data_IF_010331006079
#
_entry.id   IF_010331006079
#
_cell.length_a   1.000
_cell.length_b   1.000
_cell.length_c   1.000
_cell.angle_alpha   90.00
_cell.angle_beta   90.00
_cell.angle_gamma   90.00
#
_symmetry.space_group_name_H-M   'P 1'
#
loop_
_entity.id
_entity.type
_entity.pdbx_description
1 polymer ?
#
# COMPACT_ATOMS: atom_id res chain seq x y z
N UNK A 1 27.96 74.67 42.34
CA UNK A 1 27.60 73.84 41.30
C UNK A 1 28.35 72.82 40.64
N UNK A 2 29.49 71.75 41.38
CA UNK A 2 29.45 71.10 41.07
C UNK A 2 29.46 69.70 41.83
N UNK A 3 28.25 69.39 42.66
CA UNK A 3 27.24 68.82 43.47
C UNK A 3 26.36 67.90 42.79
N UNK A 4 25.78 68.55 41.43
CA UNK A 4 24.52 68.32 40.75
C UNK A 4 25.24 67.74 39.95
N UNK A 5 26.70 67.56 39.24
CA UNK A 5 26.92 66.83 37.91
C UNK A 5 27.53 65.64 38.70
N UNK A 6 27.62 65.08 39.87
CA UNK A 6 27.59 64.01 40.90
C UNK A 6 26.65 63.19 40.82
N UNK A 7 25.61 63.75 41.32
CA UNK A 7 24.67 63.15 41.21
C UNK A 7 23.92 62.69 39.70
N UNK A 8 23.61 63.42 38.79
CA UNK A 8 23.30 62.99 37.40
C UNK A 8 24.43 61.97 37.00
N UNK A 9 25.45 61.74 37.29
CA UNK A 9 26.49 60.30 36.96
C UNK A 9 26.21 59.27 37.54
N UNK A 10 25.41 59.58 38.86
CA UNK A 10 25.19 58.34 39.50
C UNK A 10 23.68 57.88 39.24
N UNK A 11 23.11 58.44 38.61
CA UNK A 11 21.78 58.75 38.17
C UNK A 11 21.64 57.59 36.86
N UNK A 12 22.24 58.45 36.07
CA UNK A 12 22.79 57.31 34.41
C UNK A 12 23.69 56.50 35.04
N UNK A 13 24.61 56.20 35.31
CA UNK A 13 25.07 54.68 35.91
C UNK A 13 23.94 54.10 36.11
N UNK A 14 23.19 54.09 37.36
CA UNK A 14 22.05 53.41 38.10
C UNK A 14 21.16 52.70 37.14
N UNK A 15 20.82 53.87 36.16
CA UNK A 15 19.87 53.29 35.02
C UNK A 15 20.06 52.28 33.60
N UNK A 16 21.83 52.92 33.39
CA UNK A 16 22.97 52.03 32.63
C UNK A 16 22.47 50.20 33.04
N UNK A 17 22.90 50.50 34.89
CA UNK A 17 22.64 49.11 35.73
C UNK A 17 21.81 48.34 35.44
N UNK A 18 20.38 48.90 35.48
CA UNK A 18 19.24 48.77 35.35
C UNK A 18 18.49 48.28 33.72
N UNK A 19 19.24 48.65 32.93
CA UNK A 19 19.00 48.37 31.35
C UNK A 19 19.83 46.90 31.33
N UNK A 20 20.64 47.23 31.72
CA UNK A 20 21.75 45.72 31.54
C UNK A 20 21.34 45.16 32.24
N UNK A 21 20.64 44.67 33.76
CA UNK A 21 20.10 43.83 34.17
C UNK A 21 18.68 42.95 33.32
N UNK A 22 18.05 43.73 32.78
CA UNK A 22 16.74 43.67 31.94
C UNK A 22 16.99 43.13 30.43
N UNK A 23 17.96 43.15 30.02
CA UNK A 23 18.02 42.59 28.90
C UNK A 23 19.06 41.18 28.72
N UNK A 24 19.62 41.19 29.81
CA UNK A 24 20.37 39.30 30.17
C UNK A 24 18.61 38.66 30.36
N UNK A 25 17.98 39.05 31.18
CA UNK A 25 16.34 38.54 31.27
C UNK A 25 15.70 37.77 30.30
N UNK A 26 16.52 38.33 29.16
CA UNK A 26 15.13 37.96 27.83
C UNK A 26 16.11 37.33 27.03
N UNK A 27 17.32 36.88 27.24
CA UNK A 27 17.78 34.96 26.58
C UNK A 27 17.35 34.44 26.95
N UNK A 28 16.37 33.74 26.31
CA UNK A 28 15.87 32.57 26.66
C UNK A 28 16.65 31.54 26.80
N UNK A 29 16.28 30.81 28.15
CA UNK A 29 17.11 29.79 27.99
C UNK A 29 17.01 28.65 27.75
N UNK A 30 18.06 28.28 27.27
CA UNK A 30 18.61 27.14 26.19
C UNK A 30 18.00 25.89 27.21
N UNK A 31 16.15 25.20 26.91
CA UNK A 31 16.24 23.88 27.47
C UNK A 31 15.37 24.16 28.53
N UNK A 32 14.51 25.56 28.12
CA UNK A 32 13.16 25.89 28.70
C UNK A 32 12.31 25.39 28.13
N UNK A 33 10.69 25.48 28.86
CA UNK A 33 9.51 24.53 28.34
C UNK A 33 9.08 25.12 26.90
N UNK A 34 9.81 26.72 26.10
CA UNK A 34 9.45 27.31 25.38
C UNK A 34 10.74 26.66 24.00
N UNK A 35 11.73 26.20 24.39
CA UNK A 35 12.70 25.95 23.56
C UNK A 35 13.61 24.65 24.46
N UNK A 36 12.75 23.64 24.58
CA UNK A 36 13.45 22.47 24.59
C UNK A 36 15.01 21.87 24.41
N UNK A 37 15.66 21.57 24.63
CA UNK A 37 16.83 20.76 23.99
C UNK A 37 16.77 19.55 24.23
N UNK A 38 16.16 19.03 23.09
CA UNK A 38 16.02 17.75 22.29
C UNK A 38 17.73 16.81 22.69
N UNK A 39 17.77 15.97 23.11
CA UNK A 39 19.25 15.23 23.05
C UNK A 39 19.14 14.35 21.88
N UNK A 40 20.45 14.23 21.31
CA UNK A 40 20.42 12.86 19.97
C UNK A 40 20.10 11.47 20.66
N UNK A 41 20.12 11.39 22.03
CA UNK A 41 19.64 9.70 22.12
C UNK A 41 17.98 9.80 22.26
N UNK A 42 17.71 11.10 22.67
CA UNK A 42 16.16 10.92 22.70
C UNK A 42 15.43 10.91 21.40
N UNK A 43 15.98 11.74 20.57
CA UNK A 43 15.88 12.03 18.96
C UNK A 43 15.87 10.16 17.96
N UNK A 44 16.83 9.56 18.49
CA UNK A 44 17.07 8.09 17.95
C UNK A 44 16.25 7.27 18.67
N UNK A 45 16.44 6.94 20.21
CA UNK A 45 15.85 5.48 20.66
C UNK A 45 14.48 5.93 21.21
N UNK A 46 13.99 7.10 21.19
CA UNK A 46 12.50 7.35 21.44
C UNK A 46 11.63 7.94 20.28
N UNK A 47 12.45 9.45 19.82
CA UNK A 47 11.57 10.13 18.89
C UNK A 47 11.14 9.49 17.98
N UNK A 48 12.44 8.65 17.23
CA UNK A 48 12.17 7.87 15.76
C UNK A 48 11.11 6.85 16.52
N UNK A 49 11.48 6.12 17.32
CA UNK A 49 10.17 5.09 17.33
C UNK A 49 8.97 5.48 17.38
N UNK A 50 8.69 6.14 17.96
CA UNK A 50 7.24 7.00 18.18
C UNK A 50 6.73 7.43 16.58
N UNK A 51 7.74 8.19 15.95
CA UNK A 51 7.62 8.47 14.45
C UNK A 51 6.85 7.10 13.55
N UNK A 52 7.82 5.70 13.62
CA UNK A 52 7.66 4.75 12.99
C UNK A 52 6.19 3.96 13.62
N UNK A 53 6.36 4.30 14.53
CA UNK A 53 4.68 3.93 15.19
C UNK A 53 3.54 4.73 14.81
N UNK A 54 3.30 5.68 14.65
CA UNK A 54 2.76 6.31 14.19
C UNK A 54 2.47 6.46 12.44
N UNK A 55 3.95 6.45 11.80
CA UNK A 55 3.54 5.84 10.20
C UNK A 55 2.55 4.84 10.14
N UNK A 56 3.14 3.74 10.53
CA UNK A 56 2.52 2.22 10.52
C UNK A 56 1.58 2.40 10.78
N UNK A 57 0.69 2.97 11.78
CA UNK A 57 -0.45 3.01 12.14
C UNK A 57 -1.34 3.96 11.29
N UNK A 58 -0.60 4.86 10.32
CA UNK A 58 -1.53 5.74 9.11
C UNK A 58 -1.66 4.83 8.18
N UNK A 59 -0.43 4.01 8.02
CA UNK A 59 -0.21 3.38 6.76
C UNK A 59 -1.71 2.09 6.89
N UNK A 60 -1.81 1.76 7.99
CA UNK A 60 -2.69 0.81 8.34
C UNK A 60 -3.86 1.48 8.13
N UNK A 61 -4.12 2.43 8.80
CA UNK A 61 -6.22 2.93 8.31
C UNK A 61 -6.28 3.45 6.80
N UNK A 62 -4.77 4.21 6.11
CA UNK A 62 -4.97 4.28 4.68
C UNK A 62 -5.16 3.03 3.95
N UNK A 63 -3.95 1.96 4.17
CA UNK A 63 -4.38 0.43 3.68
C UNK A 63 -5.93 0.35 3.97
N UNK A 64 -6.78 0.07 5.26
CA UNK A 64 -8.20 -0.51 5.58
C UNK A 64 -9.39 0.45 4.32
N UNK A 65 -9.33 2.02 4.89
CA UNK A 65 -9.80 2.97 3.96
C UNK A 65 -10.06 2.16 1.98
N UNK A 66 -8.58 2.23 1.91
CA UNK A 66 -8.47 2.07 0.40
C UNK A 66 -8.74 0.41 0.31
N UNK A 67 -8.94 -0.43 0.99
CA UNK A 67 -9.57 -1.75 1.02
C UNK A 67 -11.27 -1.72 1.05
N UNK A 68 -11.76 -0.11 1.75
CA UNK A 68 -13.23 -0.27 2.17
C UNK A 68 -13.71 0.42 1.14
N UNK A 69 -13.03 1.68 0.26
CA UNK A 69 -13.20 2.20 -0.86
C UNK A 69 -13.32 1.44 -2.30
N UNK A 70 -12.69 0.54 -2.73
CA UNK A 70 -12.13 -0.46 -3.30
C UNK A 70 -13.13 -1.76 -3.68
N UNK A 71 -14.47 -1.42 -3.07
CA UNK A 71 -15.59 -2.13 -2.67
C UNK A 71 -15.30 -3.31 -1.95
N UNK A 72 -16.91 -3.05 -0.79
CA UNK A 72 -17.06 -3.55 0.13
C UNK A 72 -17.54 -5.43 0.15
N UNK A 73 -16.71 -6.08 -0.40
CA UNK A 73 -16.58 -7.79 -0.85
C UNK A 73 -15.67 -8.16 0.01
N UNK A 74 -16.65 -8.81 0.80
CA UNK A 74 -16.80 -9.54 2.08
C UNK A 74 -16.10 -10.53 2.37
N UNK A 75 -15.39 -10.18 3.61
CA UNK A 75 -14.05 -10.64 4.09
C UNK A 75 -14.65 -12.64 3.94
N UNK A 76 -14.26 -13.20 2.79
CA UNK A 76 -14.26 -14.80 2.80
C UNK A 76 -13.15 -15.01 1.96
N UNK A 77 -12.20 -15.05 2.61
CA UNK A 77 -10.84 -15.79 1.87
C UNK A 77 -9.85 -14.81 1.63
N UNK A 78 -8.90 -14.41 2.20
CA UNK A 78 -7.68 -13.43 1.68
C UNK A 78 -8.06 -12.60 0.85
N UNK A 79 -8.22 -11.42 0.75
CA UNK A 79 -8.63 -10.45 0.01
C UNK A 79 -7.24 -10.48 -1.64
N UNK A 80 -7.76 -10.80 -2.01
CA UNK A 80 -6.88 -10.74 -3.72
C UNK A 80 -6.87 -9.45 -3.66
N UNK A 81 -5.86 -8.53 -3.51
CA UNK A 81 -5.08 -7.36 -3.97
C UNK A 81 -5.14 -8.25 -5.66
N UNK A 82 -5.83 -7.79 -6.59
CA UNK A 82 -5.37 -7.83 -8.01
C UNK A 82 -4.30 -8.26 -8.02
N UNK A 83 -3.32 -9.19 -7.98
CA UNK A 83 -2.26 -9.17 -8.24
C UNK A 83 -1.73 -8.70 -10.15
N UNK A 84 -1.37 -8.05 -9.82
CA UNK A 84 -0.81 -7.33 -11.30
C UNK A 84 0.47 -8.46 -11.65
N UNK A 85 0.79 -9.42 -10.97
CA UNK A 85 1.74 -10.40 -10.98
C UNK A 85 1.26 -11.74 -11.47
N UNK A 86 1.34 -12.37 -12.36
CA UNK A 86 1.20 -14.03 -12.99
C UNK A 86 1.81 -14.55 -11.79
N UNK A 87 1.12 -15.26 -11.47
CA UNK A 87 1.18 -16.62 -10.44
C UNK A 87 1.08 -17.73 -10.87
N UNK A 88 1.83 -19.15 -10.66
CA UNK A 88 1.69 -20.42 -11.33
C UNK A 88 0.53 -20.92 -10.28
N UNK A 89 -0.78 -21.50 -11.24
CA UNK A 89 -1.47 -22.40 -10.40
C UNK A 89 -1.84 -23.68 -10.94
N UNK A 90 -1.42 -24.96 -10.12
CA UNK A 90 -1.63 -26.23 -10.96
C UNK A 90 -3.10 -26.87 -10.42
N UNK A 91 -3.59 -27.52 -11.17
CA UNK A 91 -4.63 -28.16 -11.46
C UNK A 91 -4.21 -29.45 -11.79
N UNK A 92 -5.43 -30.37 -10.94
CA UNK A 92 -5.77 -32.17 -10.89
C UNK A 92 -6.59 -31.99 -12.15
N UNK A 93 -6.62 -33.09 -13.04
CA UNK A 93 -7.74 -33.63 -13.75
C UNK A 93 -8.88 -33.35 -13.15
N UNK A 94 -9.79 -32.88 -14.13
CA UNK A 94 -11.24 -32.50 -14.42
C UNK A 94 -11.16 -30.92 -13.42
N UNK A 95 -10.22 -30.98 -12.58
CA UNK A 95 -10.18 -29.72 -11.90
C UNK A 95 -10.59 -28.33 -12.72
N UNK A 96 -11.53 -26.92 -12.12
CA UNK A 96 -11.84 -26.12 -12.72
C UNK A 96 -11.56 -24.88 -11.93
N UNK A 97 -10.91 -24.03 -12.81
CA UNK A 97 -10.61 -22.88 -12.45
C UNK A 97 -11.49 -21.91 -12.90
N UNK A 98 -11.89 -20.87 -12.31
CA UNK A 98 -13.23 -19.89 -12.64
C UNK A 98 -12.85 -18.92 -12.26
N UNK A 99 -12.40 -17.79 -13.20
CA UNK A 99 -11.92 -16.17 -12.54
C UNK A 99 -13.24 -15.54 -12.63
N UNK A 100 -12.44 -14.19 -12.30
CA UNK A 100 -13.09 -12.95 -12.17
C UNK A 100 -13.33 -12.68 -13.31
N UNK A 101 -14.10 -11.32 -13.57
CA UNK A 101 -14.25 -10.24 -14.99
C UNK A 101 -12.53 -9.56 -14.50
N UNK A 102 -11.76 -9.56 -15.83
CA UNK A 102 -10.49 -9.34 -16.10
C UNK A 102 -9.05 -10.47 -15.63
N UNK A 103 -9.69 -11.54 -15.01
CA UNK A 103 -8.88 -12.46 -15.24
C UNK A 103 -8.03 -13.07 -16.05
N UNK A 104 -6.84 -12.84 -16.15
CA UNK A 104 -6.18 -13.85 -17.17
C UNK A 104 -5.57 -15.03 -17.08
N UNK A 105 -5.93 -15.92 -18.04
CA UNK A 105 -4.69 -17.27 -18.06
C UNK A 105 -3.99 -17.33 -19.11
N UNK A 106 -2.79 -17.99 -18.54
CA UNK A 106 -1.87 -18.82 -19.99
C UNK A 106 -1.55 -20.38 -19.35
N UNK A 107 -1.98 -21.25 -20.19
CA UNK A 107 -1.31 -22.67 -20.43
C UNK A 107 -0.26 -23.10 -20.74
N UNK A 108 0.49 -23.41 -19.97
CA UNK A 108 1.67 -24.05 -20.18
C UNK A 108 2.43 -25.34 -20.09
N UNK A 109 1.86 -26.15 -19.03
CA UNK A 109 1.55 -27.55 -19.07
C UNK A 109 0.65 -28.12 -19.20
N UNK A 110 0.29 -29.38 -19.17
CA UNK A 110 -1.02 -29.98 -19.54
C UNK A 110 -1.86 -29.60 -20.74
N UNK A 111 -3.03 -30.41 -20.67
CA UNK A 111 -4.50 -29.45 -21.77
C UNK A 111 -4.95 -29.30 -20.52
N UNK A 112 -5.83 -28.34 -21.37
CA UNK A 112 -7.22 -27.63 -20.78
C UNK A 112 -7.88 -27.44 -21.62
N UNK A 113 -9.16 -26.75 -21.16
CA UNK A 113 -10.64 -26.26 -22.14
C UNK A 113 -11.56 -25.50 -21.69
N UNK A 114 -11.93 -24.56 -22.36
CA UNK A 114 -12.83 -23.73 -22.12
C UNK A 114 -14.03 -24.31 -21.12
N UNK A 115 -14.44 -23.43 -20.38
CA UNK A 115 -15.38 -23.50 -19.49
C UNK A 115 -16.50 -22.00 -19.70
N UNK A 116 -17.78 -21.68 -20.01
CA UNK A 116 -18.17 -21.07 -20.86
C UNK A 116 -19.52 -21.23 -20.55
N UNK A 117 -20.61 -21.17 -19.42
CA UNK A 117 -22.21 -21.50 -19.82
C UNK A 117 -22.95 -20.79 -20.98
N UNK A 118 -22.50 -19.98 -20.90
CA UNK A 118 -23.02 -18.63 -22.24
C UNK A 118 -21.82 -18.29 -22.91
N UNK A 119 -22.41 -17.86 -24.32
CA UNK A 119 -21.28 -17.07 -25.56
C UNK A 119 -21.92 -15.68 -24.66
N UNK A 120 -19.96 -15.03 -25.06
CA UNK A 120 -19.47 -15.60 -25.49
C UNK A 120 -18.13 -16.02 -24.41
N UNK A 121 -17.23 -17.25 -24.62
CA UNK A 121 -16.35 -17.75 -23.98
C UNK A 121 -15.26 -16.51 -23.37
N UNK A 122 -14.07 -17.32 -23.60
CA UNK A 122 -12.97 -17.36 -23.20
C UNK A 122 -12.53 -16.32 -24.30
N UNK A 123 -11.83 -14.73 -24.09
CA UNK A 123 -11.25 -14.20 -25.25
C UNK A 123 -9.80 -14.89 -25.01
N UNK A 124 -9.07 -14.81 -26.97
CA UNK A 124 -7.80 -15.59 -26.53
C UNK A 124 -7.35 -14.24 -27.13
N UNK A 125 -6.38 -13.80 -26.39
CA UNK A 125 -6.11 -12.09 -26.48
C UNK A 125 -4.31 -12.45 -28.27
N UNK A 126 -4.14 -13.53 -27.52
CA UNK A 126 -2.80 -14.11 -28.65
C UNK A 126 -3.21 -14.13 -30.08
N UNK A 127 -4.67 -14.81 -30.66
CA UNK A 127 -5.39 -14.72 -31.67
C UNK A 127 -6.52 -13.80 -32.16
N UNK A 128 -6.84 -13.03 -31.28
CA UNK A 128 -7.64 -11.80 -31.75
C UNK A 128 -9.32 -12.62 -31.69
N UNK A 129 -9.44 -13.82 -30.78
CA UNK A 129 -10.65 -14.73 -31.39
C UNK A 129 -11.31 -15.36 -30.04
N UNK A 130 -12.42 -15.49 -30.28
CA UNK A 130 -13.11 -15.89 -29.03
C UNK A 130 -13.60 -17.44 -28.79
N UNK A 131 -13.00 -18.09 -28.01
CA UNK A 131 -13.28 -19.52 -27.59
C UNK A 131 -14.34 -19.79 -27.37
N UNK A 132 -15.03 -20.90 -27.84
CA UNK A 132 -16.07 -21.47 -27.05
C UNK A 132 -16.31 -22.55 -26.31
N UNK A 133 -16.93 -22.58 -25.81
CA UNK A 133 -17.51 -23.93 -24.38
C UNK A 133 -16.72 -24.68 -24.65
N UNK A 134 -15.91 -25.73 -23.78
CA UNK A 134 -15.34 -27.23 -24.28
C UNK A 134 -13.98 -26.58 -25.31
N UNK A 135 -14.10 -25.88 -25.84
CA UNK A 135 -12.77 -25.91 -26.84
C UNK A 135 -11.27 -25.53 -25.92
N UNK A 136 -10.44 -26.66 -26.70
CA UNK A 136 -9.19 -26.98 -26.16
C UNK A 136 -8.51 -25.63 -26.21
N UNK A 137 -7.88 -25.17 -25.28
CA UNK A 137 -6.54 -23.80 -24.74
C UNK A 137 -5.37 -24.21 -25.66
N UNK A 138 -4.88 -23.49 -26.38
CA UNK A 138 -3.61 -23.46 -26.72
C UNK A 138 -2.82 -23.34 -26.10
N UNK A 139 -1.27 -23.71 -26.38
CA UNK A 139 -0.34 -23.44 -24.74
C UNK A 139 0.30 -21.81 -25.67
N UNK A 140 0.52 -21.56 -24.49
CA UNK A 140 0.96 -20.07 -24.67
C UNK A 140 0.44 -18.72 -25.04
N UNK A 141 -0.73 -19.13 -25.48
CA UNK A 141 -1.69 -18.18 -25.89
C UNK A 141 -2.15 -17.32 -24.63
N UNK A 142 -2.76 -16.35 -24.38
CA UNK A 142 -3.24 -15.29 -23.26
C UNK A 142 -4.51 -15.67 -23.48
N UNK A 143 -5.18 -15.87 -22.25
CA UNK A 143 -7.20 -15.78 -22.33
C UNK A 143 -7.24 -14.28 -21.38
N UNK A 144 -8.34 -14.21 -21.73
CA UNK A 144 -9.18 -13.16 -20.61
C UNK A 144 -10.27 -13.47 -20.57
N UNK A 145 -11.12 -13.47 -19.23
CA UNK A 145 -12.17 -13.69 -18.81
C UNK A 145 -12.97 -12.34 -18.59
N UNK A 146 -13.73 -11.94 -19.74
CA UNK A 146 -14.63 -10.73 -19.59
C UNK A 146 -16.31 -11.05 -18.85
N UNK A 147 -17.10 -11.88 -18.94
CA UNK A 147 -17.84 -12.26 -18.31
C UNK A 147 -17.70 -13.70 -17.44
N UNK A 148 -18.51 -13.11 -15.96
CA UNK A 148 -18.40 -13.93 -14.91
C UNK A 148 -19.00 -14.89 -15.30
N UNK A 149 -18.51 -16.47 -14.40
CA UNK A 149 -18.50 -17.76 -14.98
C UNK A 149 -17.48 -18.98 -15.88
N UNK A 150 -16.89 -17.55 -16.40
CA UNK A 150 -15.66 -18.46 -17.07
C UNK A 150 -14.50 -18.97 -16.33
N UNK A 151 -14.13 -20.10 -17.01
CA UNK A 151 -13.02 -20.61 -16.66
C UNK A 151 -12.22 -21.84 -16.86
N UNK A 152 -11.33 -22.42 -16.66
CA UNK A 152 -10.59 -23.66 -17.68
C UNK A 152 -10.36 -24.73 -17.06
N UNK A 153 -10.93 -25.81 -17.26
CA UNK A 153 -10.73 -27.01 -16.68
C UNK A 153 -9.84 -27.92 -17.56
N UNK A 154 -9.20 -28.30 -16.41
CA UNK A 154 -8.23 -29.08 -16.60
C UNK A 154 -8.50 -30.48 -17.50
N UNK A 155 -7.67 -30.93 -18.34
CA UNK A 155 -7.86 -32.38 -19.21
C UNK A 155 -6.91 -33.03 -18.93
N UNK A 156 -5.85 -32.89 -18.68
CA UNK A 156 -4.82 -34.17 -18.15
C UNK A 156 -4.40 -34.04 -16.83
N UNK A 157 -4.26 -35.22 -16.69
CA UNK A 157 -3.85 -35.43 -15.22
C UNK A 157 -3.17 -34.35 -13.74
N UNK A 158 -2.26 -33.48 -14.80
CA UNK A 158 -1.45 -32.15 -14.44
C UNK A 158 -1.39 -31.21 -15.49
N UNK A 159 -1.93 -30.09 -15.23
CA UNK A 159 -2.10 -29.13 -15.69
C UNK A 159 -1.78 -27.33 -15.14
N UNK A 160 -0.81 -26.98 -15.42
CA UNK A 160 -0.14 -25.65 -15.13
C UNK A 160 -0.61 -24.37 -15.95
N UNK A 161 -1.13 -23.71 -15.57
CA UNK A 161 -1.57 -22.44 -15.79
C UNK A 161 -1.15 -20.95 -15.20
N UNK A 162 -0.20 -20.15 -15.73
CA UNK A 162 0.07 -18.63 -15.33
C UNK A 162 -1.49 -17.92 -15.40
N UNK A 163 -1.84 -17.90 -13.96
CA UNK A 163 -3.00 -16.54 -14.05
C UNK A 163 -2.68 -15.22 -13.18
N UNK A 164 -2.95 -14.44 -13.78
CA UNK A 164 -3.30 -13.01 -12.93
C UNK A 164 -4.68 -12.28 -13.03
N UNK A 165 -5.23 -12.31 -11.48
CA UNK A 165 -6.50 -11.15 -11.29
C UNK A 165 -6.89 -12.60 -9.90
N UNK A 166 -8.08 -12.29 -9.52
CA UNK A 166 -8.90 -12.94 -8.79
C UNK A 166 -9.76 -14.43 -9.56
N UNK A 167 -9.58 -15.62 -8.88
CA UNK A 167 -10.31 -17.14 -9.18
C UNK A 167 -10.62 -17.73 -8.23
N UNK A 168 -11.20 -18.60 -8.53
CA UNK A 168 -11.75 -19.67 -7.22
C UNK A 168 -11.50 -21.08 -8.17
N UNK A 169 -10.62 -22.18 -7.11
CA UNK A 169 -10.52 -23.67 -7.61
C UNK A 169 -11.92 -24.43 -7.14
N UNK A 170 -12.13 -25.91 -8.32
CA UNK A 170 -13.18 -26.72 -7.57
C UNK A 170 -12.70 -27.69 -8.41
#
# INVERSE_FOLDING_TARGET
MKKNRWFLRMTVLLALSLTLNCTISLAAEAGSSQDPLVTLSYLNDTFLGQIMDKVDEKIAQRNSQIVQQMGGGQAGSAGSVMASTFTVVTLSGGQVLTGDIGCEVMLRVGTASCVAPSTPGLIDESAGSTLSNGAALVQNHLYMMTVEGRGVKATAATTKLLVRGSYTVA
#
